data_IF_571811650066
#
_entry.id   IF_571811650066
#
_cell.length_a   1.000
_cell.length_b   1.000
_cell.length_c   1.000
_cell.angle_alpha   90.00
_cell.angle_beta   90.00
_cell.angle_gamma   90.00
#
_symmetry.space_group_name_H-M   'P 1'
#
loop_
_entity.id
_entity.type
_entity.pdbx_description
1 polymer ?
2 non-polymer ?
3 non-polymer ?
4 water ?
#
# COMPACT_ATOMS: atom_id res chain seq x y z
N UNK A 1 26.58 5.04 12.00
CA UNK A 1 26.04 5.71 13.16
C UNK A 1 24.56 6.04 13.03
N UNK A 2 23.81 5.73 14.08
CA UNK A 2 22.37 5.96 14.09
C UNK A 2 21.99 7.39 14.49
N UNK A 3 22.98 8.25 14.70
CA UNK A 3 22.70 9.61 15.19
C UNK A 3 21.81 10.38 14.22
N UNK A 4 22.18 10.42 12.94
CA UNK A 4 21.36 11.12 11.96
C UNK A 4 19.99 10.46 11.81
N UNK A 5 19.97 9.13 11.71
CA UNK A 5 18.73 8.43 11.41
C UNK A 5 17.70 8.62 12.53
N UNK A 6 18.15 8.63 13.79
CA UNK A 6 17.22 8.84 14.89
C UNK A 6 16.63 10.24 14.86
N UNK A 7 17.45 11.25 14.53
CA UNK A 7 16.95 12.62 14.47
C UNK A 7 15.92 12.76 13.36
N UNK A 8 16.12 12.08 12.24
CA UNK A 8 15.11 12.04 11.19
C UNK A 8 13.82 11.42 11.73
N UNK A 9 13.95 10.30 12.44
CA UNK A 9 12.77 9.65 13.01
C UNK A 9 12.14 10.50 14.10
N UNK A 10 12.94 11.31 14.80
CA UNK A 10 12.38 12.20 15.81
C UNK A 10 11.65 13.37 15.17
N UNK A 11 12.19 13.89 14.06
CA UNK A 11 11.48 14.92 13.29
C UNK A 11 10.18 14.38 12.73
N UNK A 12 10.20 13.15 12.20
CA UNK A 12 9.00 12.53 11.65
C UNK A 12 7.95 12.29 12.74
N UNK A 13 8.40 11.86 13.93
CA UNK A 13 7.45 11.59 15.01
C UNK A 13 6.71 12.84 15.44
N UNK A 14 7.29 14.01 15.22
CA UNK A 14 6.65 15.26 15.66
C UNK A 14 5.40 15.57 14.84
N UNK A 15 5.46 15.36 13.52
CA UNK A 15 4.32 15.68 12.67
C UNK A 15 3.19 14.66 12.75
N UNK A 16 3.28 13.67 13.63
CA UNK A 16 2.20 12.69 13.77
C UNK A 16 0.95 13.34 14.33
N UNK A 17 1.09 14.27 15.27
CA UNK A 17 -0.06 14.93 15.87
C UNK A 17 -0.72 15.94 14.95
N UNK A 18 -0.10 16.24 13.79
CA UNK A 18 -0.78 17.03 12.77
C UNK A 18 -1.82 16.20 12.04
N UNK A 19 -1.59 14.90 11.92
CA UNK A 19 -2.53 14.00 11.24
C UNK A 19 -3.86 13.98 11.98
N UNK A 20 -3.84 14.10 13.31
CA UNK A 20 -5.08 14.01 14.08
C UNK A 20 -6.09 15.07 13.68
N UNK A 21 -5.63 16.27 13.33
CA UNK A 21 -6.55 17.31 12.87
C UNK A 21 -7.05 17.03 11.46
N UNK A 22 -6.15 16.62 10.56
CA UNK A 22 -6.55 16.40 9.17
C UNK A 22 -7.41 15.15 9.02
N UNK A 23 -7.10 14.08 9.75
CA UNK A 23 -7.85 12.84 9.63
C UNK A 23 -9.32 13.05 9.98
N UNK A 24 -9.61 13.90 10.97
CA UNK A 24 -10.98 14.16 11.34
C UNK A 24 -11.80 14.76 10.21
N UNK A 25 -11.16 15.59 9.37
CA UNK A 25 -11.84 16.06 8.17
C UNK A 25 -12.17 14.90 7.25
N UNK A 26 -11.26 13.93 7.14
CA UNK A 26 -11.46 12.81 6.23
C UNK A 26 -12.62 11.94 6.69
N UNK A 27 -12.74 11.71 8.00
CA UNK A 27 -13.80 10.84 8.51
C UNK A 27 -15.18 11.38 8.15
N UNK A 28 -15.38 12.69 8.35
CA UNK A 28 -16.68 13.28 8.03
C UNK A 28 -17.05 13.12 6.57
N UNK A 29 -16.05 13.25 5.68
CA UNK A 29 -16.32 13.10 4.25
C UNK A 29 -16.71 11.68 3.91
N UNK A 30 -15.93 10.70 4.37
CA UNK A 30 -16.20 9.31 4.01
C UNK A 30 -17.38 8.72 4.78
N UNK A 31 -17.72 9.28 5.93
CA UNK A 31 -18.95 8.85 6.60
C UNK A 31 -20.18 9.27 5.81
N UNK A 32 -20.14 10.48 5.23
CA UNK A 32 -21.23 10.91 4.37
C UNK A 32 -21.28 10.10 3.08
N UNK A 33 -20.11 9.71 2.54
CA UNK A 33 -20.08 8.95 1.29
C UNK A 33 -20.59 7.52 1.50
N UNK A 34 -20.28 6.92 2.66
CA UNK A 34 -20.67 5.54 2.90
C UNK A 34 -22.19 5.38 3.04
N UNK A 35 -22.86 6.38 3.62
CA UNK A 35 -24.31 6.31 3.78
C UNK A 35 -25.04 6.57 2.46
N UNK A 36 -24.47 7.39 1.58
CA UNK A 36 -25.10 7.61 0.29
C UNK A 36 -24.95 6.38 -0.62
N UNK A 37 -23.79 5.72 -0.54
CA UNK A 37 -23.55 4.53 -1.35
C UNK A 37 -24.33 3.33 -0.84
N UNK A 38 -24.48 3.20 0.48
CA UNK A 38 -25.10 2.01 1.04
C UNK A 38 -26.57 1.87 0.67
N UNK A 39 -27.24 2.97 0.29
CA UNK A 39 -28.63 2.93 -0.15
C UNK A 39 -28.75 2.96 -1.68
N UNK A 40 -27.69 2.55 -2.39
CA UNK A 40 -27.74 2.34 -3.82
C UNK A 40 -27.86 0.84 -4.10
N UNK A 41 -28.51 0.50 -5.22
CA UNK A 41 -28.78 -0.90 -5.52
C UNK A 41 -27.50 -1.72 -5.66
N UNK A 42 -26.43 -1.12 -6.19
CA UNK A 42 -25.18 -1.84 -6.42
C UNK A 42 -24.25 -1.82 -5.21
N UNK A 43 -24.29 -0.76 -4.40
CA UNK A 43 -23.33 -0.56 -3.32
C UNK A 43 -23.95 -0.79 -1.94
N UNK A 44 -24.95 -1.66 -1.82
CA UNK A 44 -25.59 -1.89 -0.54
C UNK A 44 -24.59 -2.42 0.50
N UNK A 45 -23.66 -3.28 0.07
CA UNK A 45 -22.71 -3.87 0.99
C UNK A 45 -21.37 -3.17 1.04
N UNK A 46 -21.38 -1.85 0.83
CA UNK A 46 -20.14 -1.09 0.86
C UNK A 46 -19.79 -0.73 2.31
N UNK A 47 -18.51 -0.47 2.53
CA UNK A 47 -18.05 -0.08 3.84
C UNK A 47 -16.54 0.09 3.80
N UNK A 48 -16.01 0.58 4.92
CA UNK A 48 -14.57 0.71 5.06
C UNK A 48 -13.94 -0.67 5.22
N UNK A 49 -12.68 -0.78 4.78
CA UNK A 49 -11.96 -2.03 4.97
C UNK A 49 -11.75 -2.32 6.45
N UNK A 50 -11.36 -1.31 7.22
CA UNK A 50 -11.29 -1.38 8.67
C UNK A 50 -12.32 -0.41 9.25
N UNK A 51 -13.13 -0.90 10.20
CA UNK A 51 -14.32 -0.17 10.60
C UNK A 51 -13.99 1.19 11.20
N UNK A 52 -12.90 1.29 11.96
CA UNK A 52 -12.55 2.54 12.62
C UNK A 52 -11.28 3.20 12.14
N UNK A 53 -10.48 2.47 11.34
CA UNK A 53 -9.18 3.00 10.90
C UNK A 53 -9.33 4.19 9.97
N UNK A 54 -10.15 4.04 8.93
CA UNK A 54 -10.54 5.13 8.04
C UNK A 54 -9.47 5.57 7.05
N UNK A 55 -8.23 5.09 7.18
CA UNK A 55 -7.20 5.52 6.24
C UNK A 55 -5.97 4.63 6.32
N UNK A 56 -5.02 4.94 5.43
CA UNK A 56 -3.63 4.50 5.45
C UNK A 56 -2.82 5.69 4.95
N UNK A 57 -1.67 5.94 5.56
CA UNK A 57 -0.90 7.16 5.29
C UNK A 57 0.34 6.79 4.48
N UNK A 58 0.18 6.83 3.15
CA UNK A 58 1.29 6.53 2.26
C UNK A 58 2.43 7.53 2.42
N UNK A 59 2.09 8.82 2.43
CA UNK A 59 3.09 9.88 2.56
C UNK A 59 3.50 9.97 4.02
N UNK A 60 4.65 9.38 4.34
CA UNK A 60 5.19 9.46 5.70
C UNK A 60 5.82 10.81 5.99
N UNK A 61 5.97 11.66 4.97
CA UNK A 61 6.52 13.00 5.12
C UNK A 61 5.47 14.09 5.05
N UNK A 62 4.41 13.90 4.27
CA UNK A 62 3.37 14.91 4.12
C UNK A 62 2.10 14.44 4.80
N UNK A 63 1.73 15.00 5.95
CA UNK A 63 0.55 14.48 6.67
C UNK A 63 -0.79 14.86 6.04
N UNK A 64 -0.78 15.39 4.82
CA UNK A 64 -2.01 15.83 4.16
C UNK A 64 -2.43 14.91 3.01
N UNK A 65 -1.83 13.74 2.87
CA UNK A 65 -2.13 12.83 1.76
C UNK A 65 -2.51 11.46 2.32
N UNK A 66 -3.81 11.16 2.28
CA UNK A 66 -4.38 9.93 2.81
C UNK A 66 -4.71 8.97 1.69
N UNK A 67 -4.85 7.69 2.05
CA UNK A 67 -5.28 6.64 1.14
C UNK A 67 -6.35 5.81 1.82
N UNK A 68 -7.56 5.80 1.25
CA UNK A 68 -8.73 5.18 1.86
C UNK A 68 -9.25 4.08 0.94
N UNK A 69 -9.70 2.98 1.52
CA UNK A 69 -10.19 1.84 0.77
C UNK A 69 -11.59 1.46 1.22
N UNK A 70 -12.53 1.38 0.26
CA UNK A 70 -13.87 0.88 0.50
C UNK A 70 -13.96 -0.54 0.00
N UNK A 71 -14.73 -1.37 0.69
CA UNK A 71 -14.85 -2.79 0.35
C UNK A 71 -16.28 -3.12 -0.03
N UNK A 72 -16.43 -4.19 -0.81
CA UNK A 72 -17.73 -4.64 -1.29
C UNK A 72 -17.68 -6.15 -1.39
N UNK A 73 -18.44 -6.85 -0.55
CA UNK A 73 -18.36 -8.30 -0.51
C UNK A 73 -19.03 -8.91 -1.73
N UNK A 74 -18.27 -9.68 -2.50
CA UNK A 74 -18.79 -10.35 -3.69
C UNK A 74 -18.84 -11.85 -3.41
N UNK A 75 -19.98 -12.39 -2.98
CA UNK A 75 -20.06 -13.82 -2.68
C UNK A 75 -20.25 -14.66 -3.94
N UNK A 76 -19.92 -15.95 -3.80
CA UNK A 76 -19.97 -16.89 -4.91
C UNK A 76 -19.25 -16.33 -6.14
N UNK A 77 -18.03 -15.86 -5.91
CA UNK A 77 -17.24 -15.17 -6.93
C UNK A 77 -16.37 -16.18 -7.65
N UNK A 78 -16.31 -16.08 -8.99
CA UNK A 78 -15.51 -16.94 -9.82
C UNK A 78 -14.48 -16.11 -10.57
N UNK A 79 -13.21 -16.49 -10.48
CA UNK A 79 -12.11 -15.74 -11.03
C UNK A 79 -11.44 -16.54 -12.14
N UNK A 80 -11.05 -15.86 -13.22
CA UNK A 80 -10.28 -16.46 -14.29
C UNK A 80 -8.98 -15.69 -14.43
N UNK A 81 -7.86 -16.39 -14.28
CA UNK A 81 -6.55 -15.76 -14.39
C UNK A 81 -6.33 -15.28 -15.83
N UNK A 82 -5.93 -14.01 -15.97
CA UNK A 82 -5.76 -13.40 -17.29
C UNK A 82 -4.35 -13.68 -17.81
N UNK A 83 -4.24 -14.63 -18.73
CA UNK A 83 -3.03 -14.87 -19.52
C UNK A 83 -1.80 -15.09 -18.63
N UNK A 84 -1.99 -15.83 -17.54
CA UNK A 84 -0.89 -16.28 -16.67
C UNK A 84 -0.05 -15.11 -16.15
N UNK A 85 -0.71 -13.99 -15.82
CA UNK A 85 -0.04 -12.89 -15.14
C UNK A 85 0.00 -13.10 -13.63
N UNK A 86 -0.84 -13.99 -13.10
CA UNK A 86 -0.79 -14.47 -11.72
C UNK A 86 -1.34 -13.43 -10.74
N UNK A 87 -1.58 -12.22 -11.22
CA UNK A 87 -2.05 -11.11 -10.39
C UNK A 87 -3.28 -10.40 -10.92
N UNK A 88 -3.63 -10.56 -12.19
CA UNK A 88 -4.80 -9.92 -12.76
C UNK A 88 -5.83 -10.98 -13.15
N UNK A 89 -7.09 -10.72 -12.83
CA UNK A 89 -8.15 -11.72 -12.96
C UNK A 89 -9.41 -11.08 -13.52
N UNK A 90 -10.23 -11.91 -14.17
CA UNK A 90 -11.59 -11.54 -14.52
C UNK A 90 -12.51 -12.00 -13.40
N UNK A 91 -13.55 -11.21 -13.13
CA UNK A 91 -14.53 -11.53 -12.11
C UNK A 91 -15.82 -11.92 -12.82
N UNK A 92 -16.26 -13.16 -12.61
CA UNK A 92 -17.50 -13.64 -13.20
C UNK A 92 -18.33 -14.34 -12.14
N UNK A 93 -19.64 -14.42 -12.41
CA UNK A 93 -20.57 -15.04 -11.46
C UNK A 93 -21.07 -16.38 -11.96
N UNK A 100 -28.46 -10.52 -8.04
CA UNK A 100 -27.11 -9.97 -7.86
C UNK A 100 -27.13 -8.46 -8.00
N UNK A 101 -26.62 -7.77 -6.97
CA UNK A 101 -26.56 -6.30 -7.04
C UNK A 101 -25.61 -5.78 -8.09
N UNK A 102 -24.62 -6.56 -8.50
CA UNK A 102 -23.59 -6.11 -9.44
C UNK A 102 -23.87 -6.52 -10.87
N UNK A 103 -25.03 -7.11 -11.15
CA UNK A 103 -25.33 -7.53 -12.51
C UNK A 103 -25.43 -6.36 -13.48
N UNK A 104 -25.64 -5.14 -12.98
CA UNK A 104 -25.70 -3.97 -13.85
C UNK A 104 -24.35 -3.59 -14.44
N UNK A 105 -23.26 -4.18 -13.97
CA UNK A 105 -21.93 -3.95 -14.54
C UNK A 105 -21.40 -5.15 -15.30
N UNK A 106 -22.25 -6.11 -15.64
CA UNK A 106 -21.81 -7.33 -16.31
C UNK A 106 -21.71 -7.09 -17.81
N UNK A 107 -20.53 -7.32 -18.37
CA UNK A 107 -20.36 -7.35 -19.82
C UNK A 107 -20.46 -8.80 -20.31
N UNK A 108 -21.61 -9.39 -20.09
CA UNK A 108 -21.81 -10.81 -20.36
C UNK A 108 -21.49 -11.67 -19.14
N UNK A 109 -20.37 -12.38 -19.19
CA UNK A 109 -19.97 -13.20 -18.04
C UNK A 109 -19.16 -12.40 -17.03
N UNK A 110 -18.30 -11.51 -17.50
CA UNK A 110 -17.30 -10.86 -16.67
C UNK A 110 -17.85 -9.57 -16.09
N UNK A 111 -17.22 -9.13 -15.00
CA UNK A 111 -17.61 -7.92 -14.28
C UNK A 111 -16.76 -6.75 -14.76
N UNK A 112 -17.41 -5.71 -15.26
CA UNK A 112 -16.72 -4.55 -15.80
C UNK A 112 -16.23 -3.65 -14.67
N UNK A 113 -14.92 -3.38 -14.64
CA UNK A 113 -14.38 -2.51 -13.60
C UNK A 113 -14.71 -1.06 -13.88
N UNK A 114 -14.54 -0.60 -15.12
CA UNK A 114 -14.74 0.81 -15.44
C UNK A 114 -16.21 1.20 -15.36
N UNK A 115 -17.12 0.26 -15.63
CA UNK A 115 -18.55 0.53 -15.48
C UNK A 115 -18.95 0.63 -14.01
N UNK A 116 -18.29 -0.15 -13.14
CA UNK A 116 -18.52 -0.01 -11.71
C UNK A 116 -17.84 1.24 -11.16
N UNK A 117 -16.68 1.60 -11.70
CA UNK A 117 -16.03 2.85 -11.31
C UNK A 117 -16.79 4.07 -11.76
N UNK A 118 -17.57 3.95 -12.85
CA UNK A 118 -18.31 5.10 -13.36
C UNK A 118 -19.43 5.51 -12.41
N UNK A 119 -20.26 4.55 -12.00
CA UNK A 119 -21.33 4.85 -11.05
C UNK A 119 -20.77 5.25 -9.69
N UNK A 120 -19.70 4.56 -9.26
CA UNK A 120 -19.04 4.89 -8.00
C UNK A 120 -18.50 6.31 -8.02
N UNK A 121 -17.83 6.70 -9.11
CA UNK A 121 -17.36 8.07 -9.23
C UNK A 121 -18.51 9.05 -9.39
N UNK A 122 -19.60 8.61 -10.00
CA UNK A 122 -20.77 9.46 -10.20
C UNK A 122 -21.45 9.78 -8.87
N UNK A 123 -21.71 8.75 -8.05
CA UNK A 123 -22.39 8.96 -6.78
C UNK A 123 -21.56 9.85 -5.86
N UNK A 124 -20.25 9.62 -5.82
CA UNK A 124 -19.36 10.46 -5.02
C UNK A 124 -19.35 11.89 -5.55
N UNK A 125 -19.26 12.05 -6.88
CA UNK A 125 -19.27 13.38 -7.46
C UNK A 125 -20.54 14.15 -7.09
N UNK A 126 -21.68 13.46 -7.06
CA UNK A 126 -22.93 14.14 -6.75
C UNK A 126 -23.03 14.49 -5.26
N UNK A 127 -22.52 13.61 -4.39
CA UNK A 127 -22.57 13.88 -2.94
C UNK A 127 -21.52 14.90 -2.50
N UNK A 128 -20.36 14.93 -3.17
CA UNK A 128 -19.31 15.88 -2.81
C UNK A 128 -19.82 17.30 -2.96
N UNK A 129 -20.55 17.58 -4.04
CA UNK A 129 -21.15 18.88 -4.24
C UNK A 129 -22.39 19.07 -3.36
N UNK A 130 -23.09 17.98 -3.04
CA UNK A 130 -24.41 18.08 -2.40
C UNK A 130 -24.30 18.72 -1.02
N UNK A 131 -23.56 18.09 -0.10
CA UNK A 131 -23.43 18.65 1.24
C UNK A 131 -22.54 19.89 1.21
N UNK A 132 -21.28 19.72 0.83
CA UNK A 132 -20.28 20.80 0.73
C UNK A 132 -20.38 21.84 1.85
N UNK A 133 -20.60 21.38 3.09
CA UNK A 133 -20.44 22.27 4.23
C UNK A 133 -18.96 22.58 4.46
N UNK A 134 -18.09 21.64 4.08
CA UNK A 134 -16.65 21.86 4.00
C UNK A 134 -16.21 21.58 2.58
N UNK A 135 -15.21 22.34 2.13
CA UNK A 135 -14.86 22.36 0.71
C UNK A 135 -14.11 21.09 0.33
N UNK A 136 -14.74 20.30 -0.54
CA UNK A 136 -14.17 19.07 -1.08
C UNK A 136 -14.15 19.18 -2.59
N UNK A 137 -12.98 18.97 -3.19
CA UNK A 137 -12.77 19.14 -4.62
C UNK A 137 -12.38 17.81 -5.23
N UNK A 138 -13.05 17.43 -6.31
CA UNK A 138 -12.79 16.19 -7.02
C UNK A 138 -11.76 16.41 -8.12
N UNK A 139 -10.80 15.50 -8.21
CA UNK A 139 -9.76 15.52 -9.24
C UNK A 139 -9.93 14.31 -10.14
N UNK A 140 -10.05 14.56 -11.44
CA UNK A 140 -10.26 13.50 -12.43
C UNK A 140 -9.01 13.37 -13.30
N UNK A 141 -8.46 12.16 -13.34
CA UNK A 141 -7.25 11.90 -14.12
C UNK A 141 -7.06 10.41 -14.34
N UNK A 145 -5.37 6.78 -11.57
CA UNK A 145 -6.38 6.56 -12.60
C UNK A 145 -7.67 5.90 -12.05
N UNK A 146 -7.57 4.79 -11.28
CA UNK A 146 -8.79 4.19 -10.74
C UNK A 146 -9.28 4.89 -9.47
N UNK A 147 -8.35 5.48 -8.73
CA UNK A 147 -8.70 6.07 -7.44
C UNK A 147 -9.49 7.36 -7.63
N UNK A 148 -10.59 7.49 -6.87
CA UNK A 148 -11.34 8.74 -6.83
C UNK A 148 -10.61 9.66 -5.85
N UNK A 149 -9.89 10.64 -6.39
CA UNK A 149 -9.04 11.51 -5.59
C UNK A 149 -9.80 12.78 -5.24
N UNK A 150 -10.09 12.95 -3.95
CA UNK A 150 -10.70 14.17 -3.43
C UNK A 150 -9.62 15.04 -2.79
N UNK A 151 -9.94 16.33 -2.61
CA UNK A 151 -9.07 17.24 -1.90
C UNK A 151 -9.91 18.05 -0.93
N UNK A 152 -9.63 17.89 0.36
CA UNK A 152 -10.39 18.56 1.41
C UNK A 152 -9.67 19.86 1.77
N UNK A 153 -10.42 20.96 1.74
CA UNK A 153 -9.86 22.31 1.95
C UNK A 153 -8.81 22.53 0.87
N UNK A 154 -7.65 23.10 1.20
CA UNK A 154 -6.59 23.31 0.23
C UNK A 154 -5.44 22.34 0.37
N UNK A 155 -5.24 21.74 1.54
CA UNK A 155 -4.11 20.85 1.74
C UNK A 155 -4.48 19.39 1.53
N UNK A 156 -5.44 18.88 2.31
CA UNK A 156 -5.63 17.44 2.47
C UNK A 156 -6.13 16.81 1.18
N UNK A 157 -5.46 15.76 0.74
CA UNK A 157 -5.86 14.95 -0.39
C UNK A 157 -6.10 13.51 0.06
N UNK A 158 -7.18 12.91 -0.42
CA UNK A 158 -7.57 11.56 -0.03
C UNK A 158 -7.77 10.73 -1.28
N UNK A 159 -7.09 9.59 -1.34
CA UNK A 159 -7.28 8.62 -2.40
C UNK A 159 -8.26 7.56 -1.94
N UNK A 160 -9.39 7.45 -2.63
CA UNK A 160 -10.42 6.47 -2.32
C UNK A 160 -10.35 5.37 -3.37
N UNK A 161 -10.13 4.14 -2.93
CA UNK A 161 -10.04 2.98 -3.81
C UNK A 161 -11.19 2.03 -3.49
N UNK A 162 -11.85 1.54 -4.53
CA UNK A 162 -12.91 0.55 -4.37
C UNK A 162 -12.34 -0.83 -4.57
N UNK A 163 -12.73 -1.76 -3.70
CA UNK A 163 -12.18 -3.11 -3.71
C UNK A 163 -13.28 -4.14 -3.54
N UNK A 164 -13.15 -5.24 -4.26
CA UNK A 164 -14.04 -6.39 -4.11
C UNK A 164 -13.46 -7.31 -3.05
N UNK A 165 -14.32 -7.82 -2.15
CA UNK A 165 -13.90 -8.67 -1.06
C UNK A 165 -14.36 -10.10 -1.29
N UNK A 166 -13.45 -11.05 -1.13
CA UNK A 166 -13.76 -12.47 -1.26
C UNK A 166 -13.28 -13.18 -0.01
N UNK A 167 -14.18 -13.90 0.65
CA UNK A 167 -13.86 -14.64 1.86
C UNK A 167 -13.58 -16.12 1.58
N UNK A 168 -13.18 -16.45 0.36
CA UNK A 168 -12.78 -17.79 -0.01
C UNK A 168 -11.26 -17.93 0.05
N UNK A 169 -10.77 -19.12 -0.29
CA UNK A 169 -9.33 -19.37 -0.25
C UNK A 169 -8.60 -18.47 -1.23
N UNK A 170 -7.39 -18.10 -0.85
CA UNK A 170 -6.57 -17.24 -1.70
C UNK A 170 -6.26 -17.96 -3.01
N UNK A 171 -6.21 -17.23 -4.14
CA UNK A 171 -5.96 -17.87 -5.42
C UNK A 171 -4.62 -18.57 -5.45
N UNK A 172 -4.52 -19.56 -6.34
CA UNK A 172 -3.39 -20.48 -6.36
C UNK A 172 -2.05 -19.74 -6.51
N UNK A 173 -2.04 -18.57 -7.15
CA UNK A 173 -0.78 -17.88 -7.39
C UNK A 173 -0.10 -17.45 -6.09
N UNK A 174 -0.82 -17.43 -4.98
CA UNK A 174 -0.28 -17.07 -3.68
C UNK A 174 0.25 -18.26 -2.91
N UNK A 175 0.26 -19.45 -3.50
CA UNK A 175 0.55 -20.67 -2.76
C UNK A 175 1.91 -20.60 -2.08
N UNK A 176 2.93 -20.07 -2.75
CA UNK A 176 4.26 -19.96 -2.18
C UNK A 176 4.59 -18.55 -1.71
N UNK A 177 3.62 -17.63 -1.74
CA UNK A 177 3.81 -16.30 -1.22
C UNK A 177 3.67 -16.27 0.30
N UNK A 178 3.86 -15.07 0.86
CA UNK A 178 3.80 -14.86 2.31
C UNK A 178 4.73 -15.83 3.04
N UNK A 179 5.98 -15.87 2.59
CA UNK A 179 6.96 -16.81 3.15
C UNK A 179 7.44 -16.31 4.51
N UNK A 180 6.57 -16.46 5.52
CA UNK A 180 6.83 -15.98 6.87
C UNK A 180 7.04 -17.12 7.86
N UNK A 181 7.15 -18.36 7.38
CA UNK A 181 7.17 -19.52 8.27
C UNK A 181 8.36 -19.49 9.22
N UNK A 182 9.54 -19.14 8.71
CA UNK A 182 10.74 -19.11 9.55
C UNK A 182 10.83 -17.86 10.41
N UNK A 183 9.93 -16.89 10.22
CA UNK A 183 10.00 -15.62 10.94
C UNK A 183 8.83 -15.45 11.90
N UNK A 184 7.60 -15.54 11.41
CA UNK A 184 6.41 -15.37 12.22
C UNK A 184 5.70 -16.67 12.53
N UNK A 185 6.22 -17.79 12.02
CA UNK A 185 5.77 -19.17 12.26
C UNK A 185 4.76 -19.64 11.23
N UNK A 186 4.64 -20.96 11.06
CA UNK A 186 3.63 -21.51 10.16
C UNK A 186 2.23 -21.38 10.72
N UNK A 187 2.08 -21.36 12.05
CA UNK A 187 0.76 -21.13 12.63
C UNK A 187 0.20 -19.78 12.24
N UNK A 188 1.05 -18.75 12.25
CA UNK A 188 0.59 -17.40 11.92
C UNK A 188 0.27 -17.29 10.43
N UNK A 189 1.11 -17.90 9.57
CA UNK A 189 0.83 -17.87 8.14
C UNK A 189 -0.50 -18.56 7.83
N UNK A 190 -0.79 -19.66 8.52
CA UNK A 190 -2.07 -20.34 8.33
C UNK A 190 -3.24 -19.45 8.77
N UNK A 191 -3.10 -18.77 9.90
CA UNK A 191 -4.17 -17.90 10.39
C UNK A 191 -4.40 -16.72 9.45
N UNK A 192 -3.32 -16.11 8.94
CA UNK A 192 -3.46 -14.97 8.04
C UNK A 192 -4.15 -15.37 6.75
N UNK A 193 -3.80 -16.54 6.20
CA UNK A 193 -4.39 -16.99 4.94
C UNK A 193 -5.86 -17.35 5.07
N UNK A 194 -6.38 -17.49 6.29
CA UNK A 194 -7.82 -17.64 6.49
C UNK A 194 -8.58 -16.32 6.33
N UNK A 195 -7.89 -15.19 6.36
CA UNK A 195 -8.52 -13.90 6.16
C UNK A 195 -8.89 -13.71 4.69
N UNK A 196 -9.81 -12.81 4.38
CA UNK A 196 -10.24 -12.60 2.99
C UNK A 196 -9.13 -11.98 2.15
N UNK A 197 -9.39 -11.90 0.84
CA UNK A 197 -8.50 -11.21 -0.09
C UNK A 197 -9.33 -10.29 -0.97
N UNK A 198 -8.65 -9.35 -1.62
CA UNK A 198 -9.33 -8.25 -2.29
C UNK A 198 -8.86 -8.10 -3.73
N UNK A 199 -9.75 -7.56 -4.56
CA UNK A 199 -9.48 -7.31 -5.97
C UNK A 199 -9.76 -5.84 -6.27
N UNK A 200 -8.80 -5.19 -6.93
CA UNK A 200 -8.88 -3.76 -7.21
C UNK A 200 -8.76 -3.52 -8.71
N UNK A 201 -9.33 -2.42 -9.22
CA UNK A 201 -9.25 -2.15 -10.66
C UNK A 201 -7.80 -1.96 -11.12
N UNK A 202 -7.53 -2.43 -12.35
CA UNK A 202 -6.17 -2.44 -12.87
C UNK A 202 -5.62 -1.04 -13.06
N UNK A 203 -6.44 -0.14 -13.59
CA UNK A 203 -6.07 1.21 -14.04
C UNK A 203 -4.95 1.90 -13.25
N UNK A 210 -1.55 -4.67 -20.86
CA UNK A 210 -2.13 -3.47 -21.45
C UNK A 210 -3.47 -3.12 -20.82
N UNK A 211 -4.52 -3.06 -21.64
CA UNK A 211 -5.86 -2.72 -21.20
C UNK A 211 -6.78 -3.94 -21.26
N UNK A 212 -7.48 -4.20 -20.16
CA UNK A 212 -8.52 -5.21 -20.07
C UNK A 212 -9.42 -4.85 -18.90
N UNK A 213 -10.51 -5.59 -18.76
CA UNK A 213 -11.38 -5.44 -17.59
C UNK A 213 -11.02 -6.46 -16.52
N UNK A 214 -9.77 -6.36 -16.07
CA UNK A 214 -9.18 -7.26 -15.10
C UNK A 214 -8.99 -6.56 -13.77
N UNK A 215 -8.86 -7.37 -12.72
CA UNK A 215 -8.68 -6.89 -11.36
C UNK A 215 -7.40 -7.47 -10.79
N UNK A 216 -6.69 -6.67 -10.00
CA UNK A 216 -5.43 -7.07 -9.39
C UNK A 216 -5.66 -7.55 -7.97
N UNK A 217 -5.07 -8.69 -7.62
CA UNK A 217 -5.14 -9.19 -6.25
C UNK A 217 -4.49 -8.20 -5.31
N UNK A 218 -5.13 -7.97 -4.17
CA UNK A 218 -4.62 -7.03 -3.18
C UNK A 218 -4.60 -7.67 -1.81
N UNK A 219 -3.51 -7.47 -1.08
CA UNK A 219 -3.34 -7.98 0.27
C UNK A 219 -2.83 -6.90 1.21
N UNK A 220 -3.16 -5.64 0.93
CA UNK A 220 -2.66 -4.53 1.72
C UNK A 220 -3.15 -4.57 3.16
N UNK A 221 -4.33 -5.13 3.40
CA UNK A 221 -4.86 -5.23 4.75
C UNK A 221 -4.01 -6.13 5.65
N UNK A 222 -3.14 -6.95 5.07
CA UNK A 222 -2.27 -7.82 5.84
C UNK A 222 -1.11 -7.05 6.47
N UNK A 223 -0.79 -5.85 5.95
CA UNK A 223 0.38 -5.12 6.44
C UNK A 223 0.21 -4.71 7.89
N UNK A 224 -0.96 -4.18 8.25
CA UNK A 224 -1.19 -3.76 9.64
C UNK A 224 -1.10 -4.95 10.59
N UNK A 225 -1.55 -6.13 10.14
CA UNK A 225 -1.49 -7.33 10.99
C UNK A 225 -0.06 -7.68 11.36
N UNK A 226 0.86 -7.51 10.41
CA UNK A 226 2.25 -7.89 10.64
C UNK A 226 3.04 -6.77 11.31
N UNK A 227 2.82 -5.52 10.92
CA UNK A 227 3.55 -4.42 11.54
C UNK A 227 3.27 -4.32 13.03
N UNK A 228 2.05 -4.66 13.46
CA UNK A 228 1.72 -4.59 14.88
C UNK A 228 2.11 -5.84 15.64
N UNK A 229 2.54 -6.90 14.96
CA UNK A 229 3.03 -8.13 15.60
C UNK A 229 4.13 -8.66 14.67
N UNK A 230 5.37 -8.23 14.91
CA UNK A 230 6.40 -8.31 13.89
C UNK A 230 7.66 -9.07 14.28
N UNK A 231 7.83 -9.44 15.55
CA UNK A 231 9.01 -10.15 15.95
C UNK A 231 8.85 -11.66 15.92
N UNK A 232 9.99 -12.37 15.89
CA UNK A 232 9.95 -13.80 16.16
C UNK A 232 9.53 -14.05 17.60
N UNK A 233 10.00 -13.22 18.52
CA UNK A 233 9.52 -13.24 19.90
C UNK A 233 8.17 -12.54 19.97
N UNK A 234 7.23 -13.17 20.68
CA UNK A 234 5.90 -12.59 20.84
C UNK A 234 5.92 -11.29 21.62
N UNK A 235 6.94 -11.07 22.46
CA UNK A 235 7.05 -9.86 23.28
C UNK A 235 7.94 -8.80 22.65
N UNK A 236 8.20 -8.90 21.35
CA UNK A 236 9.06 -7.91 20.70
C UNK A 236 8.46 -6.52 20.81
N UNK A 237 9.29 -5.57 21.23
CA UNK A 237 8.91 -4.17 21.43
C UNK A 237 7.83 -3.99 22.50
N UNK A 238 7.69 -4.96 23.40
CA UNK A 238 6.82 -4.79 24.57
C UNK A 238 7.59 -4.44 25.83
N UNK A 239 8.91 -4.59 25.82
CA UNK A 239 9.76 -4.13 26.91
C UNK A 239 11.05 -3.58 26.32
N UNK A 240 11.78 -2.83 27.15
CA UNK A 240 13.00 -2.18 26.67
C UNK A 240 14.12 -3.18 26.40
N UNK A 241 13.99 -4.41 26.88
CA UNK A 241 15.05 -5.41 26.71
C UNK A 241 15.03 -6.08 25.33
N UNK A 242 13.91 -6.01 24.60
CA UNK A 242 13.80 -6.54 23.25
C UNK A 242 13.13 -5.54 22.32
N UNK A 243 13.61 -4.30 22.35
CA UNK A 243 13.17 -3.26 21.42
C UNK A 243 13.97 -3.39 20.12
N UNK A 244 13.26 -3.57 18.99
CA UNK A 244 13.88 -3.74 17.69
C UNK A 244 13.63 -2.50 16.83
N UNK A 245 14.27 -2.48 15.65
CA UNK A 245 14.20 -1.33 14.76
C UNK A 245 13.57 -1.68 13.41
N UNK A 246 12.72 -2.71 13.36
CA UNK A 246 12.07 -3.08 12.11
C UNK A 246 11.21 -1.94 11.57
N UNK A 247 10.32 -1.40 12.41
CA UNK A 247 9.44 -0.33 11.97
C UNK A 247 10.22 0.91 11.56
N UNK A 248 11.27 1.24 12.32
CA UNK A 248 12.07 2.43 11.99
C UNK A 248 12.73 2.28 10.63
N UNK A 249 13.23 1.08 10.31
CA UNK A 249 13.84 0.85 9.01
C UNK A 249 12.85 1.03 7.88
N UNK A 250 11.62 0.54 8.07
CA UNK A 250 10.58 0.74 7.05
C UNK A 250 10.25 2.22 6.88
N UNK A 251 10.16 2.97 7.99
CA UNK A 251 9.89 4.40 7.90
C UNK A 251 11.00 5.13 7.14
N UNK A 252 12.26 4.78 7.42
CA UNK A 252 13.37 5.42 6.73
C UNK A 252 13.39 5.05 5.25
N UNK A 253 13.04 3.80 4.92
CA UNK A 253 12.97 3.41 3.51
C UNK A 253 11.88 4.17 2.76
N UNK A 254 10.71 4.32 3.38
CA UNK A 254 9.63 5.06 2.74
C UNK A 254 9.99 6.54 2.61
N UNK A 255 10.61 7.11 3.65
CA UNK A 255 10.98 8.53 3.61
C UNK A 255 12.05 8.79 2.56
N UNK A 256 12.99 7.85 2.39
CA UNK A 256 14.05 8.03 1.40
C UNK A 256 13.49 8.17 0.00
N UNK A 257 12.52 7.31 -0.36
CA UNK A 257 11.90 7.40 -1.67
C UNK A 257 11.05 8.66 -1.81
N UNK A 258 10.33 9.04 -0.76
CA UNK A 258 9.52 10.25 -0.82
C UNK A 258 10.37 11.49 -1.05
N UNK A 259 11.51 11.58 -0.35
CA UNK A 259 12.44 12.69 -0.60
C UNK A 259 13.02 12.61 -2.01
N UNK A 260 13.39 11.41 -2.46
CA UNK A 260 13.93 11.27 -3.81
C UNK A 260 12.87 11.54 -4.87
N UNK A 261 11.62 11.17 -4.61
CA UNK A 261 10.55 11.51 -5.55
C UNK A 261 10.21 12.99 -5.50
N UNK A 262 10.39 13.63 -4.35
CA UNK A 262 10.15 15.07 -4.25
C UNK A 262 11.28 15.86 -4.91
N UNK A 263 12.52 15.40 -4.76
CA UNK A 263 13.67 16.11 -5.31
C UNK A 263 13.64 16.16 -6.83
N UNK A 264 13.09 15.13 -7.47
CA UNK A 264 13.07 15.04 -8.92
C UNK A 264 11.65 15.05 -9.47
N UNK A 265 10.76 15.81 -8.83
CA UNK A 265 9.36 15.86 -9.28
C UNK A 265 9.20 16.58 -10.61
N UNK A 266 10.21 17.34 -11.03
CA UNK A 266 10.15 18.00 -12.34
C UNK A 266 10.52 17.08 -13.48
N UNK A 267 11.01 15.87 -13.19
CA UNK A 267 11.26 14.84 -14.19
C UNK A 267 10.22 13.73 -14.06
N UNK A 268 10.34 12.72 -14.90
CA UNK A 268 9.42 11.59 -14.91
C UNK A 268 10.10 10.26 -14.58
N UNK A 269 11.36 10.30 -14.10
CA UNK A 269 12.12 9.06 -13.94
C UNK A 269 11.59 8.21 -12.79
N UNK A 270 11.17 8.84 -11.70
CA UNK A 270 10.76 8.14 -10.48
C UNK A 270 9.25 8.11 -10.28
N UNK A 271 8.47 8.32 -11.35
CA UNK A 271 7.03 8.39 -11.21
C UNK A 271 6.39 7.02 -10.98
N UNK A 272 7.05 5.93 -11.38
CA UNK A 272 6.46 4.60 -11.25
C UNK A 272 6.75 3.92 -9.92
N UNK A 273 7.64 4.48 -9.10
CA UNK A 273 7.98 3.88 -7.83
C UNK A 273 7.11 4.45 -6.72
N UNK A 274 6.65 3.60 -5.83
CA UNK A 274 5.82 4.00 -4.71
C UNK A 274 6.34 3.34 -3.43
N UNK A 275 5.73 3.70 -2.30
CA UNK A 275 6.04 3.05 -1.04
C UNK A 275 5.75 1.56 -1.08
N UNK A 276 4.91 1.12 -2.01
CA UNK A 276 4.60 -0.31 -2.15
C UNK A 276 5.85 -1.12 -2.47
N UNK A 277 6.66 -0.66 -3.43
CA UNK A 277 7.92 -1.33 -3.73
C UNK A 277 8.84 -1.33 -2.53
N UNK A 278 8.93 -0.19 -1.84
CA UNK A 278 9.78 -0.09 -0.65
C UNK A 278 9.27 -1.01 0.44
N UNK A 279 7.96 -1.09 0.62
CA UNK A 279 7.38 -2.04 1.57
C UNK A 279 7.74 -3.47 1.20
N UNK A 280 7.57 -3.81 -0.08
CA UNK A 280 7.76 -5.19 -0.52
C UNK A 280 9.18 -5.66 -0.29
N UNK A 281 10.16 -4.83 -0.68
CA UNK A 281 11.56 -5.20 -0.46
C UNK A 281 11.87 -5.33 1.01
N UNK A 282 11.29 -4.46 1.84
CA UNK A 282 11.54 -4.52 3.28
C UNK A 282 11.09 -5.85 3.86
N UNK A 283 9.88 -6.30 3.50
CA UNK A 283 9.38 -7.55 4.05
C UNK A 283 10.12 -8.75 3.48
N UNK A 284 10.69 -8.62 2.28
CA UNK A 284 11.60 -9.66 1.80
C UNK A 284 12.86 -9.71 2.68
N UNK A 285 13.34 -8.55 3.11
CA UNK A 285 14.47 -8.51 4.04
C UNK A 285 14.08 -9.14 5.37
N UNK A 286 12.84 -8.90 5.81
CA UNK A 286 12.37 -9.50 7.05
C UNK A 286 12.38 -11.02 6.95
N UNK A 287 11.97 -11.56 5.80
CA UNK A 287 12.10 -13.00 5.57
C UNK A 287 13.57 -13.41 5.61
N UNK A 288 14.44 -12.61 5.01
CA UNK A 288 15.86 -12.90 4.98
C UNK A 288 16.49 -12.88 6.36
N UNK A 289 16.01 -12.00 7.25
CA UNK A 289 16.57 -11.81 8.58
C UNK A 289 15.47 -12.05 9.62
N UNK A 290 15.18 -13.32 9.94
CA UNK A 290 14.02 -13.61 10.79
C UNK A 290 14.24 -13.37 12.28
N UNK A 291 15.48 -13.39 12.77
CA UNK A 291 15.72 -13.26 14.19
C UNK A 291 15.60 -11.81 14.64
N UNK A 292 15.12 -11.62 15.88
CA UNK A 292 15.02 -10.27 16.45
C UNK A 292 16.40 -9.69 16.71
N UNK A 293 17.40 -10.53 16.98
CA UNK A 293 18.75 -10.06 17.18
C UNK A 293 19.34 -9.42 15.93
N UNK A 294 18.83 -9.79 14.75
CA UNK A 294 19.24 -9.14 13.51
C UNK A 294 18.62 -7.76 13.32
N UNK A 295 17.77 -7.32 14.24
CA UNK A 295 17.11 -6.03 14.13
C UNK A 295 17.24 -5.24 15.43
N UNK A 296 18.36 -5.41 16.13
CA UNK A 296 18.55 -4.72 17.40
C UNK A 296 18.57 -3.21 17.18
N UNK A 297 18.00 -2.48 18.14
CA UNK A 297 17.88 -1.03 18.00
C UNK A 297 19.25 -0.36 17.89
N UNK A 298 20.25 -0.90 18.61
CA UNK A 298 21.59 -0.32 18.58
C UNK A 298 22.23 -0.41 17.19
N UNK A 299 21.72 -1.27 16.31
CA UNK A 299 22.25 -1.46 14.97
C UNK A 299 21.36 -0.83 13.90
N UNK A 300 20.68 0.26 14.25
CA UNK A 300 19.74 0.91 13.34
C UNK A 300 20.43 1.29 12.02
N UNK A 301 21.61 1.90 12.11
CA UNK A 301 22.35 2.25 10.91
C UNK A 301 22.71 1.04 10.07
N UNK A 302 23.11 -0.06 10.73
CA UNK A 302 23.48 -1.26 9.99
C UNK A 302 22.27 -1.92 9.36
N UNK A 303 21.18 -2.06 10.13
CA UNK A 303 19.97 -2.70 9.62
C UNK A 303 19.37 -1.91 8.47
N UNK A 304 19.37 -0.58 8.60
CA UNK A 304 18.90 0.27 7.51
C UNK A 304 19.72 0.06 6.25
N UNK A 305 21.03 -0.20 6.40
CA UNK A 305 21.87 -0.46 5.24
C UNK A 305 21.51 -1.80 4.58
N UNK A 306 21.19 -2.81 5.38
CA UNK A 306 20.74 -4.08 4.79
C UNK A 306 19.53 -3.89 3.89
N UNK A 307 18.57 -3.05 4.33
CA UNK A 307 17.41 -2.76 3.52
C UNK A 307 17.78 -2.00 2.26
N UNK A 308 18.66 -1.00 2.39
CA UNK A 308 19.09 -0.22 1.22
C UNK A 308 19.84 -1.12 0.24
N UNK A 309 20.71 -2.00 0.74
CA UNK A 309 21.45 -2.90 -0.13
C UNK A 309 20.52 -3.81 -0.90
N UNK A 310 19.56 -4.44 -0.22
CA UNK A 310 18.64 -5.36 -0.89
C UNK A 310 17.82 -4.65 -1.96
N UNK A 311 17.36 -3.44 -1.66
CA UNK A 311 16.55 -2.70 -2.63
C UNK A 311 17.35 -2.35 -3.88
N UNK A 312 18.62 -2.02 -3.71
CA UNK A 312 19.49 -1.76 -4.86
C UNK A 312 19.77 -3.03 -5.64
N UNK A 313 19.99 -4.15 -4.94
CA UNK A 313 20.14 -5.43 -5.61
C UNK A 313 18.89 -5.76 -6.43
N UNK A 314 17.71 -5.40 -5.90
CA UNK A 314 16.48 -5.56 -6.67
C UNK A 314 16.46 -4.63 -7.88
N UNK A 315 16.88 -3.37 -7.68
CA UNK A 315 16.88 -2.41 -8.79
C UNK A 315 17.83 -2.84 -9.90
N UNK A 316 19.03 -3.29 -9.54
CA UNK A 316 20.01 -3.67 -10.56
C UNK A 316 19.61 -4.97 -11.26
N UNK A 317 19.10 -5.94 -10.50
CA UNK A 317 18.69 -7.22 -11.08
C UNK A 317 17.32 -7.17 -11.73
N UNK A 318 16.61 -6.03 -11.64
CA UNK A 318 15.28 -5.89 -12.23
C UNK A 318 14.33 -6.96 -11.69
N UNK A 319 14.40 -7.21 -10.38
CA UNK A 319 13.61 -8.27 -9.76
C UNK A 319 13.16 -7.83 -8.37
N UNK A 320 11.85 -7.66 -8.20
CA UNK A 320 11.23 -7.46 -6.89
C UNK A 320 9.92 -8.23 -6.90
N UNK A 321 9.92 -9.41 -6.28
CA UNK A 321 8.74 -10.26 -6.27
C UNK A 321 7.63 -9.65 -5.44
N UNK A 322 6.40 -9.75 -5.95
CA UNK A 322 5.24 -9.50 -5.10
C UNK A 322 5.32 -10.42 -3.88
N UNK A 323 5.17 -9.84 -2.70
CA UNK A 323 5.39 -10.60 -1.47
C UNK A 323 4.38 -11.74 -1.32
N UNK A 324 3.20 -11.60 -1.92
CA UNK A 324 2.19 -12.64 -1.86
C UNK A 324 2.14 -13.49 -3.13
N UNK A 325 2.63 -12.96 -4.25
CA UNK A 325 2.57 -13.67 -5.52
C UNK A 325 4.00 -13.74 -6.07
N UNK A 326 4.78 -14.76 -5.72
CA UNK A 326 6.22 -14.75 -6.08
C UNK A 326 6.48 -14.70 -7.58
N UNK A 327 5.51 -15.04 -8.42
CA UNK A 327 5.68 -15.07 -9.86
C UNK A 327 5.33 -13.74 -10.54
N UNK A 328 5.01 -12.71 -9.76
CA UNK A 328 4.72 -11.38 -10.29
C UNK A 328 5.87 -10.47 -9.94
N UNK A 329 6.65 -10.09 -10.94
CA UNK A 329 7.83 -9.25 -10.74
C UNK A 329 7.43 -7.79 -10.82
N UNK A 330 7.45 -7.10 -9.67
CA UNK A 330 7.10 -5.69 -9.65
C UNK A 330 8.10 -4.84 -10.42
N UNK A 331 9.32 -5.35 -10.62
CA UNK A 331 10.38 -4.60 -11.30
C UNK A 331 10.60 -5.09 -12.74
N UNK A 332 9.60 -5.75 -13.33
CA UNK A 332 9.74 -6.24 -14.70
C UNK A 332 9.82 -5.07 -15.68
N UNK A 333 10.42 -5.35 -16.85
CA UNK A 333 10.55 -4.32 -17.87
C UNK A 333 9.19 -3.88 -18.41
N UNK A 334 8.19 -4.76 -18.35
CA UNK A 334 6.85 -4.35 -18.74
C UNK A 334 6.31 -3.26 -17.83
N UNK A 335 6.70 -3.29 -16.55
CA UNK A 335 6.17 -2.36 -15.57
C UNK A 335 7.04 -1.11 -15.44
N UNK A 336 8.35 -1.29 -15.30
CA UNK A 336 9.29 -0.18 -15.13
C UNK A 336 10.49 -0.43 -16.04
N UNK A 337 10.86 0.58 -16.83
CA UNK A 337 11.93 0.42 -17.81
C UNK A 337 13.30 0.55 -17.14
N UNK A 338 14.32 0.06 -17.86
CA UNK A 338 15.66 -0.07 -17.29
C UNK A 338 16.24 1.28 -16.90
N UNK A 339 16.05 2.31 -17.75
CA UNK A 339 16.61 3.62 -17.45
C UNK A 339 16.01 4.21 -16.18
N UNK A 340 14.74 3.92 -15.89
CA UNK A 340 14.15 4.37 -14.64
C UNK A 340 14.79 3.70 -13.44
N UNK A 341 15.01 2.38 -13.52
CA UNK A 341 15.62 1.67 -12.40
C UNK A 341 17.09 2.03 -12.24
N UNK A 342 17.79 2.30 -13.34
CA UNK A 342 19.17 2.75 -13.24
C UNK A 342 19.25 4.16 -12.65
N UNK A 343 18.28 5.02 -12.98
CA UNK A 343 18.24 6.36 -12.41
C UNK A 343 18.07 6.32 -10.89
N UNK A 344 17.16 5.46 -10.42
CA UNK A 344 16.98 5.33 -8.97
C UNK A 344 18.19 4.68 -8.32
N UNK A 345 18.83 3.73 -9.01
CA UNK A 345 20.02 3.09 -8.47
C UNK A 345 21.13 4.10 -8.22
N UNK A 346 21.36 5.00 -9.18
CA UNK A 346 22.38 6.01 -9.03
C UNK A 346 22.09 6.93 -7.85
N UNK A 347 20.84 7.39 -7.73
CA UNK A 347 20.50 8.37 -6.69
C UNK A 347 20.64 7.78 -5.29
N UNK A 348 20.22 6.53 -5.11
CA UNK A 348 20.34 5.89 -3.79
C UNK A 348 21.80 5.59 -3.48
N UNK A 349 22.55 5.04 -4.46
CA UNK A 349 23.97 4.77 -4.24
C UNK A 349 24.71 6.06 -3.89
N UNK A 350 24.37 7.16 -4.56
CA UNK A 350 24.95 8.45 -4.21
C UNK A 350 24.59 8.85 -2.78
N UNK A 351 23.30 8.73 -2.43
CA UNK A 351 22.87 9.08 -1.07
C UNK A 351 23.52 8.17 -0.03
N UNK A 352 23.63 6.87 -0.34
CA UNK A 352 24.25 5.92 0.57
C UNK A 352 25.71 6.26 0.82
N UNK A 353 26.45 6.62 -0.23
CA UNK A 353 27.85 6.99 -0.08
C UNK A 353 28.01 8.29 0.69
N UNK A 354 27.00 9.16 0.66
CA UNK A 354 27.09 10.51 1.20
C UNK A 354 26.39 10.67 2.56
N UNK A 355 26.03 9.57 3.22
CA UNK A 355 25.31 9.61 4.49
C UNK A 355 23.96 10.31 4.35
N UNK A 356 23.32 10.18 3.18
CA UNK A 356 21.93 10.58 2.95
C UNK A 356 21.65 12.05 3.21
N UNK A 357 22.08 12.95 2.33
CA UNK A 357 21.74 14.37 2.50
C UNK A 357 20.25 14.67 2.45
N UNK A 358 19.44 13.83 1.82
CA UNK A 358 18.00 14.06 1.80
C UNK A 358 17.38 13.96 3.18
N UNK A 359 18.12 13.49 4.16
CA UNK A 359 17.57 13.30 5.50
C UNK A 359 17.77 14.51 6.41
N UNK A 360 18.81 15.30 6.21
CA UNK A 360 19.00 16.50 7.02
C UNK A 360 18.19 17.69 6.51
N UNK A 361 17.49 17.54 5.39
CA UNK A 361 16.62 18.58 4.88
C UNK A 361 15.23 18.02 4.61
N UNK A 362 14.37 18.81 3.95
CA UNK A 362 13.03 18.36 3.63
C UNK A 362 12.69 18.63 2.16
X LIG B 1 10.12 -5.27 17.35
X LIG C 1 2.99 -7.58 3.75
X LIG C 1 3.62 -8.50 4.76
X LIG C 1 3.15 -6.21 1.78
X LIG C 1 1.28 -3.58 0.99
X LIG C 1 0.65 -2.74 0.07
X LIG C 1 -0.14 -1.08 -1.13
X LIG C 1 -0.12 -3.22 -0.99
X LIG C 1 0.14 1.33 -0.88
X LIG C 1 0.13 2.56 -1.73
X LIG C 1 1.31 3.03 -2.31
X LIG C 1 1.30 4.17 -3.09
X LIG C 1 0.13 4.86 -3.31
X LIG C 1 -1.05 4.41 -2.74
X LIG C 1 -1.04 3.27 -1.97
X LIG C 1 3.73 -7.05 2.70
X LIG C 1 -1.04 -5.23 -2.20
X LIG C 1 -0.24 -4.62 -1.10
X LIG C 1 0.38 -5.47 -0.17
X LIG C 1 1.13 -4.96 0.88
X LIG C 1 1.79 -5.86 1.85
X LIG C 1 1.05 -6.41 2.90
X LIG C 1 1.64 -7.24 3.83
X LIG C 1 0.62 -1.36 -0.05
X LIG C 1 -0.60 -2.16 -1.73
X LIG C 1 -0.39 0.16 -1.57
X LIG C 1 -1.02 -6.54 -2.23
X LIG C 1 -1.65 -4.55 -3.00
X LIG C 1 4.14 -5.59 0.51
#
# INVERSE_FOLDING_TARGET
GASKLRAVLEKLKLSRDDISTAAGMVKGVVDHLLLRLKCDSAFRGVGLLNTGSYYEHVKISAPNEFDVMFKLEVPRIQLEEYSNTRAYYFVKFKRNPKENPLSQFLEGEILSASKMLSKFRKIIKEEINDIKDTDVIMKRKRGGSPAVTLLISEKISVDITLALESKSSWPASTQEGLRIQNWLSAKVRKQLRLKPFYLVPKHAKEGNGFQEETWRLSFSHIEKEILNNHGKSKTCCENKEEKCCRKDCLKLMKYLLEQLKERFKDKKHLDKFSSYHVKTAFFHVCTQNPQDSQWDRKDLGLCFDNCVTYFLQCLRTEKLENYFIPEFNLFSSNLIDKRSKEFLTKQIEYERNNEFPVFDEF
ZN ZN
YNW C10 C11 C13 C15 C16 C18 C20 C22 C23 C24 C25 C26 C27 C28 C12 C2 C4 C5 C6 C7 C8 C9 N17 N19 N21 O1 O3 CL14
#
